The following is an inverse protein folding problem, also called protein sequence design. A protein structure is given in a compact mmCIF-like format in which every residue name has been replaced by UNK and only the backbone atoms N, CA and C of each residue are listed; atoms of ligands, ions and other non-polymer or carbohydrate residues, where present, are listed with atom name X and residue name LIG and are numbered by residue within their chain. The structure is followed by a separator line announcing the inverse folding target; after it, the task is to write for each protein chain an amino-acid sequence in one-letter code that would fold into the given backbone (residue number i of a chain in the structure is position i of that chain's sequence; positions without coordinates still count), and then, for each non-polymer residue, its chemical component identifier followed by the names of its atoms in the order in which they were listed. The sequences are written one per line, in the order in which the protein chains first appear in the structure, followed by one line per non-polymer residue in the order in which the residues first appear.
data_IF_437909615003
#
_entry.id   IF_437909615003
#
_cell.length_a   1.000
_cell.length_b   1.000
_cell.length_c   1.000
_cell.angle_alpha   90.00
_cell.angle_beta   90.00
_cell.angle_gamma   90.00
#
_symmetry.space_group_name_H-M   'P 1'
#
loop_
_entity.id
_entity.type
_entity.pdbx_description
1 polymer ?
#
# COMPACT_ATOMS: atom_id res chain seq x y z
N UNK A 1 -12.75 0.02 -1.78
CA UNK A 1 -13.16 1.18 -0.12
C UNK A 1 -11.89 0.16 0.60
N UNK A 2 -10.88 1.11 1.23
CA UNK A 2 -9.89 0.60 2.27
C UNK A 2 -9.40 1.39 3.08
N UNK A 3 -8.56 1.54 3.97
CA UNK A 3 -7.29 2.67 4.42
C UNK A 3 -5.86 1.77 4.78
N UNK A 4 -5.15 1.66 4.00
CA UNK A 4 -3.71 1.62 4.21
C UNK A 4 -2.82 2.93 4.60
N UNK A 5 -2.13 2.72 5.68
CA UNK A 5 -1.17 3.63 6.14
C UNK A 5 0.19 2.95 6.38
N UNK A 6 0.57 4.03 5.86
CA UNK A 6 2.56 3.27 5.71
C UNK A 6 3.24 4.44 6.65
N UNK A 7 4.49 4.59 7.67
CA UNK A 7 5.59 5.31 7.75
C UNK A 7 6.48 4.76 8.14
N UNK A 8 7.46 5.65 8.24
CA UNK A 8 8.82 5.49 8.17
C UNK A 8 9.55 5.81 9.53
N UNK A 9 10.27 4.74 10.33
CA UNK A 9 10.36 4.96 11.91
C UNK A 9 11.82 4.34 11.76
N UNK A 10 13.36 4.70 12.19
CA UNK A 10 14.57 4.08 12.65
C UNK A 10 14.51 3.78 11.14
N UNK A 11 14.56 3.63 10.30
CA UNK A 11 14.93 3.14 8.77
C UNK A 11 14.88 2.00 8.23
N UNK A 12 12.71 1.33 9.23
CA UNK A 12 12.10 0.43 8.77
C UNK A 12 10.76 1.09 8.29
N UNK A 13 10.32 0.61 7.17
CA UNK A 13 8.96 0.96 7.17
C UNK A 13 7.95 0.13 7.90
N UNK A 14 6.90 0.98 8.09
CA UNK A 14 5.95 0.18 8.76
C UNK A 14 4.49 0.41 8.12
N UNK A 15 3.74 -1.13 7.83
CA UNK A 15 2.58 -0.82 7.02
C UNK A 15 1.56 -1.35 7.63
N UNK A 16 0.29 -0.62 7.86
CA UNK A 16 -1.19 -1.13 8.19
C UNK A 16 -2.17 -0.93 7.36
N UNK A 17 -2.96 -1.97 7.75
CA UNK A 17 -4.49 -1.30 7.26
C UNK A 17 -6.04 -2.63 7.61
N UNK A 18 -6.72 -1.68 6.93
CA UNK A 18 -8.24 -2.50 7.45
C UNK A 18 -8.38 -3.84 6.49
N UNK A 19 -9.67 -4.39 7.25
CA UNK A 19 -9.75 -5.62 6.98
C UNK A 19 -11.45 -5.70 6.11
N UNK A 20 -11.82 -4.32 5.78
CA UNK A 20 -13.25 -4.13 4.68
C UNK A 20 -13.11 -5.07 3.43
N UNK A 21 -14.36 -5.65 3.58
CA UNK A 21 -14.41 -5.94 1.76
C UNK A 21 -15.88 -5.35 1.43
N UNK A 22 -15.91 -4.24 0.37
CA UNK A 22 -16.76 -3.88 0.14
C UNK A 22 -17.27 -3.94 -1.22
N UNK A 23 -18.82 -4.33 -1.43
CA UNK A 23 -19.40 -3.81 -2.79
C UNK A 23 -20.79 -3.51 -2.38
N UNK A 24 -21.13 -2.37 -3.28
CA UNK A 24 -22.17 -1.70 -3.45
C UNK A 24 -22.05 -1.29 -2.38
N UNK A 25 -23.73 -1.38 -0.94
CA UNK A 25 -23.97 -1.00 0.04
C UNK A 25 -23.71 -2.42 1.05
N UNK A 26 -22.74 -3.60 0.59
CA UNK A 26 -22.50 -4.86 1.70
C UNK A 26 -20.89 -4.55 1.73
N UNK A 27 -21.34 -4.94 3.30
CA UNK A 27 -19.34 -4.44 4.09
C UNK A 27 -19.26 -5.99 4.06
N UNK A 28 -18.19 -6.70 3.94
CA UNK A 28 -17.36 -7.76 4.11
C UNK A 28 -16.21 -7.67 5.36
N UNK A 29 -16.35 -8.43 6.54
CA UNK A 29 -14.77 -8.12 7.24
C UNK A 29 -14.18 -9.77 6.64
N UNK A 30 -12.85 -9.58 6.12
CA UNK A 30 -12.31 -10.10 5.26
C UNK A 30 -11.19 -11.31 6.12
N UNK A 31 -10.57 -12.24 6.39
CA UNK A 31 -9.98 -12.64 6.98
C UNK A 31 -8.25 -12.54 6.30
N UNK A 32 -8.37 -12.58 4.46
CA UNK A 32 -7.43 -12.29 3.93
C UNK A 32 -7.02 -10.90 3.96
N UNK A 33 -5.36 -10.57 4.48
CA UNK A 33 -5.13 -9.18 5.19
C UNK A 33 -4.45 -8.23 3.81
N UNK A 34 -4.72 -7.50 3.74
CA UNK A 34 -4.05 -5.99 3.19
C UNK A 34 -2.88 -5.75 3.10
N UNK A 35 -2.20 -6.35 4.20
CA UNK A 35 -0.66 -5.80 4.26
C UNK A 35 0.07 -6.95 4.26
N UNK A 36 1.42 -7.04 3.86
CA UNK A 36 2.00 -8.23 3.29
C UNK A 36 3.76 -8.20 3.22
N UNK A 37 4.64 -9.30 3.46
CA UNK A 37 5.56 -9.11 2.86
C UNK A 37 5.55 -9.85 1.83
N UNK A 38 6.83 -9.36 0.94
CA UNK A 38 7.24 -10.03 -0.15
C UNK A 38 8.98 -10.01 -0.84
N UNK A 39 9.67 -11.01 -0.30
CA UNK A 39 11.10 -10.97 -0.03
C UNK A 39 11.41 -9.50 0.64
N UNK A 40 12.32 -8.89 0.18
CA UNK A 40 12.63 -7.22 0.94
C UNK A 40 11.81 -6.47 0.93
N UNK A 41 10.39 -6.32 0.60
CA UNK A 41 9.50 -5.49 0.16
C UNK A 41 7.99 -5.58 1.24
N UNK A 42 7.77 -4.74 2.08
CA UNK A 42 6.48 -4.07 2.65
C UNK A 42 5.49 -3.91 1.92
N UNK A 43 4.05 -4.35 1.38
CA UNK A 43 2.99 -3.86 0.94
C UNK A 43 2.06 -4.03 1.61
N UNK A 44 0.95 -3.12 1.25
CA UNK A 44 -0.46 -2.69 1.46
C UNK A 44 -0.94 -1.85 0.17
N UNK A 45 -2.53 -2.38 -0.32
CA UNK A 45 -2.88 -2.59 -1.09
C UNK A 45 -4.47 -2.19 -0.69
N UNK A 46 -4.82 -1.40 -1.75
CA UNK A 46 -6.68 -0.67 -2.25
C UNK A 46 -6.99 -1.20 -3.36
N UNK A 47 -8.20 -0.56 -3.78
CA UNK A 47 -8.41 -0.81 -5.09
C UNK A 47 -8.90 -2.14 -5.76
N UNK A 48 -8.54 -3.13 -5.44
CA UNK A 48 -8.68 -4.83 -5.77
C UNK A 48 -7.75 -6.06 -5.23
N UNK A 49 -8.87 -7.08 -4.50
CA UNK A 49 -8.40 -7.55 -4.06
C UNK A 49 -7.54 -8.58 -4.70
N UNK A 50 -8.08 -8.36 -5.87
CA UNK A 50 -7.48 -9.42 -7.19
C UNK A 50 -5.97 -8.84 -7.33
N UNK A 51 -5.94 -8.12 -7.40
CA UNK A 51 -4.13 -7.40 -7.14
C UNK A 51 -3.48 -7.45 -6.08
N UNK A 52 -4.23 -7.48 -5.23
CA UNK A 52 -3.27 -7.72 -3.63
C UNK A 52 -3.28 -8.99 -3.87
N UNK A 53 -4.07 -9.99 -4.25
CA UNK A 53 -3.58 -11.37 -4.40
C UNK A 53 -2.38 -11.99 -5.42
N UNK A 54 -1.95 -11.04 -7.07
CA UNK A 54 -1.20 -11.09 -7.11
C UNK A 54 -0.08 -10.61 -6.94
N UNK A 55 0.38 -9.54 -6.61
CA UNK A 55 1.30 -9.17 -5.35
C UNK A 55 1.50 -9.37 -4.58
N UNK A 56 0.91 -10.12 -3.84
CA UNK A 56 1.64 -11.59 -2.76
C UNK A 56 1.63 -12.43 -3.16
N UNK A 57 1.46 -13.15 -4.20
CA UNK A 57 1.53 -14.69 -4.41
C UNK A 57 2.15 -15.03 -5.82
N UNK A 58 1.78 -13.80 -6.58
CA UNK A 58 2.76 -14.25 -8.12
C UNK A 58 3.71 -13.37 -8.49
N UNK A 59 3.83 -11.85 -7.68
CA UNK A 59 4.78 -11.05 -8.53
C UNK A 59 5.87 -12.10 -7.57
N UNK A 60 6.84 -11.98 -7.75
CA UNK A 60 8.59 -12.03 -7.69
C UNK A 60 9.08 -10.73 -8.03
N UNK A 61 9.62 -10.26 -6.74
CA UNK A 61 9.86 -8.66 -6.93
C UNK A 61 11.52 -8.82 -7.54
N UNK A 62 11.73 -7.82 -8.51
CA UNK A 62 13.27 -7.79 -9.25
C UNK A 62 14.52 -8.00 -8.13
N UNK A 63 15.46 -7.90 -8.23
CA UNK A 63 16.62 -7.71 -7.07
C UNK A 63 17.50 -6.86 -7.40
N UNK A 64 17.29 -5.73 -6.86
CA UNK A 64 18.30 -4.53 -7.10
C UNK A 64 19.82 -5.18 -7.22
N UNK A 65 20.26 -4.09 -8.41
CA UNK A 65 21.88 -4.46 -8.21
C UNK A 65 22.42 -3.29 -7.56
N UNK A 66 23.23 -3.32 -6.62
CA UNK A 66 23.83 -2.93 -5.55
C UNK A 66 24.56 -1.54 -5.93
N UNK A 67 24.49 -1.27 -7.18
CA UNK A 67 25.08 0.00 -7.68
C UNK A 67 23.96 0.65 -8.51
N UNK A 68 23.00 0.25 -8.35
CA UNK A 68 22.14 1.86 -9.17
C UNK A 68 20.74 1.53 -8.12
N UNK A 69 20.26 2.74 -8.20
CA UNK A 69 19.88 4.11 -7.25
C UNK A 69 18.05 3.28 -7.32
N UNK A 70 17.97 3.59 -5.92
CA UNK A 70 16.79 3.42 -5.18
C UNK A 70 15.74 4.08 -6.13
N UNK A 71 15.78 5.13 -6.57
CA UNK A 71 14.53 5.57 -7.15
C UNK A 71 14.66 5.20 -8.94
N UNK A 72 16.33 5.38 -9.00
CA UNK A 72 15.80 4.61 -10.69
C UNK A 72 15.13 3.08 -10.47
N UNK A 73 15.59 2.07 -9.67
CA UNK A 73 15.12 1.39 -9.75
C UNK A 73 13.72 0.85 -9.12
N UNK A 74 13.00 1.95 -8.55
CA UNK A 74 11.38 1.72 -8.24
C UNK A 74 10.65 2.03 -9.34
N UNK A 75 11.59 3.19 -10.17
CA UNK A 75 10.51 3.51 -10.71
C UNK A 75 10.72 2.85 -12.94
N UNK A 76 11.61 1.95 -12.80
CA UNK A 76 12.48 0.85 -13.74
C UNK A 76 12.14 -0.13 -13.91
N UNK A 77 12.74 -1.18 -12.64
CA UNK A 77 12.58 -2.59 -12.91
C UNK A 77 11.56 -3.33 -11.96
N UNK A 78 11.10 -2.33 -10.93
CA UNK A 78 10.21 -2.60 -10.13
C UNK A 78 8.93 -2.53 -10.64
N UNK A 79 8.77 -1.37 -10.84
CA UNK A 79 7.31 -0.89 -11.59
C UNK A 79 6.93 -1.55 -12.73
N UNK A 80 8.03 -1.81 -13.36
CA UNK A 80 8.25 -3.27 -14.80
C UNK A 80 7.69 -3.86 -14.59
N UNK A 81 8.04 -4.56 -13.54
CA UNK A 81 7.74 -5.63 -13.14
C UNK A 81 6.18 -6.39 -12.02
N UNK A 82 6.04 -5.56 -11.50
CA UNK A 82 4.74 -5.26 -11.30
C UNK A 82 3.61 -4.86 -12.49
N UNK A 83 3.68 -4.05 -13.54
CA UNK A 83 2.79 -3.87 -14.86
C UNK A 83 2.77 -5.51 -15.41
N UNK A 84 3.97 -6.35 -15.28
CA UNK A 84 4.10 -7.34 -16.37
C UNK A 84 3.09 -8.97 -14.94
N UNK A 85 3.45 -8.62 -14.40
CA UNK A 85 2.44 -9.72 -12.73
C UNK A 85 1.10 -8.91 -13.08
N UNK A 86 0.90 -7.85 -12.99
CA UNK A 86 -0.72 -7.57 -13.54
C UNK A 86 -1.43 -7.78 -14.51
N UNK A 87 -1.07 -7.73 -15.71
CA UNK A 87 -0.95 -7.88 -17.02
C UNK A 87 -1.10 -9.44 -17.40
N UNK A 88 -0.53 -10.38 -16.61
CA UNK A 88 -0.60 -12.17 -16.93
C UNK A 88 -1.08 -12.40 -15.79
N UNK A 89 -1.68 -12.10 -14.97
CA UNK A 89 -2.33 -12.48 -14.15
C UNK A 89 -4.28 -11.60 -14.71
N UNK A 90 -4.42 -11.23 -15.92
CA UNK A 90 -5.22 -10.70 -15.91
C UNK A 90 -5.68 -9.02 -15.36
N UNK A 91 -5.09 -8.94 -14.66
CA UNK A 91 -5.80 -7.47 -13.81
C UNK A 91 -5.33 -6.22 -14.94
N UNK A 92 -4.36 -5.99 -14.92
CA UNK A 92 -4.41 -4.94 -15.95
C UNK A 92 -4.87 -4.37 -16.80
N UNK A 93 -5.86 -2.96 -16.90
CA UNK A 93 -6.72 -2.79 -17.99
C UNK A 93 -5.99 -1.59 -18.98
N UNK A 94 -6.28 -2.14 -20.09
CA UNK A 94 -6.19 -0.60 -20.80
C UNK A 94 -7.63 -0.02 -21.33
N UNK A 95 -7.51 1.66 -21.04
CA UNK A 95 -8.36 2.31 -20.87
C UNK A 95 -7.33 3.29 -22.15
N UNK A 96 -8.59 4.02 -22.96
CA UNK A 96 -7.96 4.39 -23.84
C UNK A 96 -6.84 4.57 -24.72
N UNK A 97 -6.08 3.20 -24.20
CA UNK A 97 -4.74 3.12 -25.00
C UNK A 97 -3.42 2.94 -23.79
N UNK A 98 -4.04 3.30 -22.73
CA UNK A 98 -3.37 4.10 -21.02
C UNK A 98 -3.53 2.47 -20.44
N UNK A 99 -2.21 1.79 -20.05
CA UNK A 99 -2.18 0.70 -18.74
C UNK A 99 -2.83 1.15 -17.51
N UNK A 100 -4.29 0.74 -16.78
CA UNK A 100 -4.18 1.21 -15.39
C UNK A 100 -3.52 -0.66 -14.20
N UNK A 101 -3.25 -0.18 -13.35
CA UNK A 101 -2.95 -1.12 -12.35
C UNK A 101 -4.19 -0.63 -11.18
N UNK A 102 -3.93 -0.32 -9.98
CA UNK A 102 -4.30 -0.35 -8.95
C UNK A 102 -3.56 0.62 -7.96
N UNK A 103 -3.88 0.87 -6.71
CA UNK A 103 -3.01 1.60 -5.84
C UNK A 103 -2.44 1.38 -4.72
N UNK A 104 -1.15 1.12 -3.91
CA UNK A 104 -0.71 0.22 -2.95
C UNK A 104 0.49 1.31 -2.62
N UNK A 105 0.79 1.17 -1.51
CA UNK A 105 2.28 1.27 -0.63
C UNK A 105 3.03 0.13 -0.72
N UNK A 106 4.11 0.57 -0.70
CA UNK A 106 5.37 -0.48 -0.58
C UNK A 106 6.31 0.14 0.20
N UNK A 107 7.30 -0.73 0.82
CA UNK A 107 8.24 0.04 1.82
C UNK A 107 9.44 -1.09 1.24
N UNK A 108 10.43 -0.62 1.07
CA UNK A 108 11.69 -0.79 0.29
C UNK A 108 12.95 -0.46 0.83
N UNK A 109 14.19 -0.87 1.13
CA UNK A 109 15.24 0.10 1.77
C UNK A 109 15.25 1.59 2.74
N UNK A 110 14.17 0.63 3.85
CA UNK A 110 13.65 2.01 4.37
C UNK A 110 13.33 3.39 4.25
N UNK A 111 12.73 3.09 3.00
CA UNK A 111 11.76 4.01 2.13
C UNK A 111 10.26 3.80 1.94
N UNK A 112 9.73 4.44 1.93
CA UNK A 112 8.26 4.32 1.82
C UNK A 112 8.02 5.03 0.49
N UNK A 113 7.15 4.07 -0.46
CA UNK A 113 6.52 4.44 -2.02
C UNK A 113 5.19 4.04 -2.02
N UNK A 114 4.57 5.43 -3.00
CA UNK A 114 3.52 5.07 -3.13
C UNK A 114 3.20 4.84 -5.12
N UNK A 115 2.78 4.10 -5.03
CA UNK A 115 2.09 3.51 -6.16
C UNK A 115 0.83 3.81 -6.70
N UNK A 116 0.76 4.71 -7.61
CA UNK A 116 -0.56 4.77 -8.13
C UNK A 116 -0.79 4.72 -9.28
N UNK A 117 -2.14 4.04 -9.80
CA UNK A 117 -3.05 3.57 -10.70
C UNK A 117 -2.44 3.76 -12.22
N UNK A 118 -1.44 4.41 -13.04
CA UNK A 118 -0.84 4.98 -13.88
C UNK A 118 0.85 4.41 -13.52
N UNK A 119 0.97 3.98 -12.03
CA UNK A 119 2.28 3.16 -12.62
C UNK A 119 3.22 4.24 -12.06
N UNK A 120 2.63 5.49 -12.00
CA UNK A 120 4.34 6.63 -11.18
C UNK A 120 4.06 5.93 -9.74
N UNK A 121 5.32 6.60 -9.21
CA UNK A 121 6.05 6.36 -8.02
C UNK A 121 5.93 7.02 -7.55
N UNK A 122 5.81 7.70 -5.93
CA UNK A 122 5.81 8.98 -5.53
C UNK A 122 6.87 8.12 -3.79
N UNK A 123 7.05 9.63 -2.88
CA UNK A 123 7.49 8.84 -1.48
C UNK A 123 7.04 10.58 -1.10
N UNK A 124 6.25 10.56 0.16
CA UNK A 124 6.06 11.54 0.61
C UNK A 124 7.49 12.18 1.76
N UNK A 125 7.99 13.38 1.55
CA UNK A 125 8.95 14.23 2.26
C UNK A 125 8.49 13.71 3.84
N UNK A 126 7.38 13.45 4.58
CA UNK A 126 6.98 13.77 6.07
C UNK A 126 7.59 12.17 6.17
N UNK A 127 8.12 11.17 5.56
CA UNK A 127 8.04 9.56 5.76
C UNK A 127 6.49 9.15 6.75
N UNK A 128 5.88 9.03 5.89
CA UNK A 128 4.16 8.50 6.09
C UNK A 128 3.39 8.91 4.64
N UNK A 129 2.59 7.77 4.63
CA UNK A 129 1.48 8.48 3.57
C UNK A 129 0.34 7.32 3.71
N UNK A 130 -0.63 7.85 3.03
CA UNK A 130 -2.05 6.69 2.92
C UNK A 130 -2.46 6.83 1.98
N UNK A 131 -3.14 5.32 1.41
CA UNK A 131 -3.97 5.34 0.24
C UNK A 131 -5.41 4.68 0.44
N UNK A 132 -6.31 4.67 -0.04
CA UNK A 132 -7.91 4.29 -0.19
C UNK A 132 -8.77 5.24 0.39
N UNK A 133 -10.10 5.37 0.57
CA UNK A 133 -10.87 5.71 0.90
C UNK A 133 -11.03 6.29 2.37
N UNK A 134 -9.95 6.43 3.22
CA UNK A 134 -10.03 6.69 4.41
C UNK A 134 -8.36 7.42 4.50
N UNK A 135 -7.74 7.92 3.44
CA UNK A 135 -6.94 8.47 3.39
C UNK A 135 -6.59 9.80 3.80
N UNK A 136 -6.92 10.33 3.60
CA UNK A 136 -7.18 12.05 3.92
C UNK A 136 -7.22 12.28 5.15
N UNK A 137 -8.45 11.24 6.30
CA UNK A 137 -8.82 11.00 7.52
C UNK A 137 -7.31 10.50 8.35
N UNK A 138 -6.47 9.11 7.77
CA UNK A 138 -5.46 8.96 8.06
C UNK A 138 -4.40 9.91 7.72
N UNK A 139 -4.24 10.83 7.08
CA UNK A 139 -3.09 11.30 6.81
C UNK A 139 -3.10 12.48 8.18
N UNK A 140 -4.19 13.01 8.24
CA UNK A 140 -4.34 14.40 9.49
C UNK A 140 -4.52 13.62 10.97
N UNK A 141 -4.55 12.22 11.01
CA UNK A 141 -4.37 11.61 12.23
C UNK A 141 -2.90 11.38 12.08
N UNK A 142 -2.00 10.98 11.49
CA UNK A 142 -0.52 10.63 11.33
C UNK A 142 0.00 11.38 11.61
N UNK A 143 -0.14 12.93 10.68
CA UNK A 143 0.21 14.24 11.37
C UNK A 143 0.13 14.64 12.40
N UNK A 144 -1.01 14.25 13.17
CA UNK A 144 -1.42 14.87 14.82
C UNK A 144 -0.46 14.08 15.62
N UNK A 145 0.30 12.57 15.44
CA UNK A 145 0.42 11.52 16.52
C UNK A 145 2.08 11.52 15.83
N UNK A 146 2.46 12.54 15.39
CA UNK A 146 3.96 12.02 14.70
C UNK A 146 5.09 11.62 15.43
N UNK A 147 4.87 11.98 17.20
CA UNK A 147 5.63 11.61 18.30
C UNK A 147 5.24 10.41 18.52
N UNK A 148 4.69 9.63 18.48
CA UNK A 148 3.77 8.34 18.94
C UNK A 148 4.68 7.17 18.58
N UNK A 149 4.61 6.03 18.98
CA UNK A 149 5.40 4.96 18.24
C UNK A 149 4.34 4.32 16.97
N UNK A 150 5.07 3.72 15.90
CA UNK A 150 4.94 3.47 14.46
C UNK A 150 3.62 2.75 14.44
N UNK A 151 3.36 1.77 15.71
CA UNK A 151 2.09 0.77 15.30
C UNK A 151 1.29 1.99 16.45
N UNK A 152 1.01 2.64 17.47
CA UNK A 152 0.18 3.35 17.83
C UNK A 152 -0.01 4.20 17.12
N UNK A 153 0.37 5.27 16.09
CA UNK A 153 0.54 6.56 15.33
C UNK A 153 -0.33 5.79 14.27
N UNK A 154 -0.48 4.21 13.75
CA UNK A 154 -0.92 3.74 12.48
C UNK A 154 -1.94 3.47 12.83
N UNK A 155 -2.37 2.97 14.60
CA UNK A 155 -3.59 1.86 14.62
C UNK A 155 -4.47 3.17 15.08
N UNK A 156 -3.52 4.78 15.64
CA UNK A 156 -4.56 5.92 15.06
C UNK A 156 -5.71 6.38 14.58
N UNK A 157 -4.55 6.32 13.24
CA UNK A 157 -4.82 6.44 11.95
C UNK A 157 -5.76 5.94 11.46
N UNK A 158 -5.86 4.13 11.55
CA UNK A 158 -6.75 3.72 11.24
C UNK A 158 -7.98 3.54 11.75
N UNK A 159 -8.30 3.70 12.99
CA UNK A 159 -9.59 3.84 14.09
C UNK A 159 -10.09 5.31 13.87
N UNK A 160 -9.11 6.31 12.87
CA UNK A 160 -10.21 7.24 12.58
C UNK A 160 -10.38 7.71 11.83
N UNK A 161 -10.34 6.49 10.37
CA UNK A 161 -10.37 6.79 9.45
C UNK A 161 -11.78 4.99 9.44
N UNK A 162 -11.69 4.62 10.22
CA UNK A 162 -12.46 3.40 10.68
C UNK A 162 -14.13 4.90 11.12
N UNK A 163 -13.41 5.84 12.15
CA UNK A 163 -15.14 6.21 12.55
C UNK A 163 -15.76 7.01 11.78
N UNK A 164 -14.83 7.34 10.69
CA UNK A 164 -15.37 8.37 9.73
C UNK A 164 -15.64 8.11 8.22
N UNK A 165 -15.28 7.03 7.62
CA UNK A 165 -15.12 6.24 6.71
C UNK A 165 -15.95 4.94 6.07
N UNK A 166 -16.90 4.86 5.94
CA UNK A 166 -17.78 3.85 5.67
C UNK A 166 -17.45 2.64 4.99
N UNK A 167 -16.33 2.84 4.34
CA UNK A 167 -15.51 1.59 3.54
C UNK A 167 -14.05 1.13 4.45
N UNK A 168 -13.90 1.69 5.57
CA UNK A 168 -13.01 1.05 6.47
C UNK A 168 -13.39 0.36 7.55
N UNK A 169 -12.85 -0.63 7.88
CA UNK A 169 -13.15 -1.83 9.19
C UNK A 169 -12.07 -2.63 10.14
N UNK A 170 -12.28 -2.40 11.08
CA UNK A 170 -11.36 -3.56 11.46
C UNK A 170 -11.14 -4.95 11.46
N UNK A 171 -11.05 -6.23 11.69
CA UNK A 171 -9.61 -5.78 12.53
C UNK A 171 -8.51 -5.20 12.00
N UNK A 172 -7.43 -4.22 12.32
CA UNK A 172 -6.26 -3.88 11.80
C UNK A 172 -5.17 -4.67 11.49
N UNK A 173 -4.38 -4.77 10.69
CA UNK A 173 -3.18 -5.87 10.50
C UNK A 173 -2.13 -5.02 10.37
N UNK A 174 -0.99 -5.35 10.81
CA UNK A 174 0.55 -4.38 10.89
C UNK A 174 1.41 -5.61 10.00
N UNK A 175 2.49 -4.59 9.32
CA UNK A 175 3.56 -5.08 8.87
C UNK A 175 4.41 -4.34 8.40
N UNK A 176 6.22 -5.01 8.93
CA UNK A 176 6.84 -4.07 8.57
C UNK A 176 8.38 -4.79 7.93
N UNK A 177 9.34 -3.81 7.63
CA UNK A 177 10.80 -4.51 6.82
C UNK A 177 11.60 -4.55 7.81
#
# INVERSE_FOLDING_TARGET
MTCIVGVVHDGKVHIGGDSAGVGGYSLTVRADRKVFKNGDFVMGFTSSFRMGQLLRHSFSPPKRHPDTDIDKFMVTDFVNGVRDCLKSGGYAERHNEAEQGGVFLVGYAGRLFRIDSDYQVGEAVDGFDSVGCGEDIAKGALWASKDSAPEGRMRLALEAAERFSAGVRGPFHFEHS
#
